data_IF_649932335436
#
_entry.id   IF_649932335436
#
_cell.length_a   1.000
_cell.length_b   1.000
_cell.length_c   1.000
_cell.angle_alpha   90.00
_cell.angle_beta   90.00
_cell.angle_gamma   90.00
#
_symmetry.space_group_name_H-M   'P 1'
#
loop_
_entity.id
_entity.type
_entity.pdbx_description
1 polymer ?
#
# COMPACT_ATOMS: atom_id res chain seq x y z
N UNK A 1 9.61 24.26 -13.91
CA UNK A 1 10.65 23.71 -15.26
C UNK A 1 11.83 22.89 -14.02
N UNK A 2 12.15 23.51 -12.92
CA UNK A 2 13.12 22.79 -12.23
C UNK A 2 12.61 21.77 -11.07
N UNK A 3 11.46 21.51 -10.78
CA UNK A 3 10.70 20.51 -9.98
C UNK A 3 11.02 18.98 -10.96
N UNK A 4 10.54 19.29 -12.50
CA UNK A 4 10.40 18.03 -13.02
C UNK A 4 11.69 17.65 -13.67
N UNK A 5 12.84 18.44 -13.28
CA UNK A 5 14.32 18.12 -13.53
C UNK A 5 14.30 16.83 -12.58
N UNK A 6 14.49 17.44 -11.00
CA UNK A 6 14.69 16.91 -9.76
C UNK A 6 13.66 15.82 -10.33
N UNK A 7 12.85 15.38 -10.54
CA UNK A 7 12.12 14.22 -10.60
C UNK A 7 12.68 13.29 -11.26
N UNK A 8 13.38 13.85 -12.44
CA UNK A 8 13.97 12.74 -13.63
C UNK A 8 15.22 12.18 -13.40
N UNK A 9 16.15 13.07 -12.40
CA UNK A 9 17.35 12.91 -11.83
C UNK A 9 17.00 11.43 -10.57
N UNK A 10 15.83 11.68 -9.74
CA UNK A 10 14.95 11.20 -8.49
C UNK A 10 14.94 9.50 -9.58
N UNK A 11 14.67 9.36 -10.97
CA UNK A 11 13.86 8.42 -11.27
C UNK A 11 15.10 7.64 -11.92
N UNK A 12 16.12 8.13 -12.27
CA UNK A 12 17.37 8.06 -12.60
C UNK A 12 18.48 7.22 -11.69
N UNK A 13 18.16 7.25 -10.38
CA UNK A 13 18.89 6.64 -9.11
C UNK A 13 18.38 5.47 -8.58
N UNK A 14 16.99 5.31 -8.92
CA UNK A 14 16.23 4.20 -8.74
C UNK A 14 16.49 2.89 -9.66
N UNK A 15 16.89 1.89 -9.18
CA UNK A 15 17.28 0.67 -9.92
C UNK A 15 16.32 -0.51 -9.20
N UNK A 16 16.26 -0.72 -8.04
CA UNK A 16 15.63 -1.02 -7.18
C UNK A 16 14.27 -0.71 -6.13
N UNK A 17 13.23 -1.55 -6.41
CA UNK A 17 11.62 -1.09 -6.19
C UNK A 17 11.44 -2.26 -4.85
N UNK A 18 10.76 -1.59 -4.24
CA UNK A 18 10.06 -2.50 -3.13
C UNK A 18 8.67 -2.88 -4.20
N UNK A 19 8.34 -4.39 -3.91
CA UNK A 19 7.61 -5.44 -4.74
C UNK A 19 6.31 -4.69 -4.33
N UNK A 20 5.99 -4.88 -3.14
CA UNK A 20 4.92 -4.22 -1.80
C UNK A 20 4.90 -2.98 -1.10
N UNK A 21 3.86 -2.37 -1.39
CA UNK A 21 3.78 -0.48 -0.76
C UNK A 21 2.26 -0.89 -0.40
N UNK A 22 2.33 -0.31 1.39
CA UNK A 22 0.90 0.29 1.86
C UNK A 22 1.21 1.26 1.85
N UNK A 23 0.36 2.37 1.46
CA UNK A 23 0.26 3.66 2.30
C UNK A 23 -1.01 3.88 3.57
N UNK A 24 -0.63 4.14 4.51
CA UNK A 24 -2.01 4.72 5.58
C UNK A 24 -2.45 5.80 5.49
N UNK A 25 -3.65 6.08 4.89
CA UNK A 25 -4.17 7.60 5.07
C UNK A 25 -5.24 7.36 6.03
N UNK A 26 -5.85 8.82 6.51
CA UNK A 26 -7.11 9.23 7.20
C UNK A 26 -8.36 8.92 5.66
N UNK A 27 -9.64 9.31 6.69
CA UNK A 27 -10.61 9.06 5.60
C UNK A 27 -10.52 10.96 5.39
N UNK A 28 -10.10 11.86 6.53
CA UNK A 28 -9.95 12.95 6.07
C UNK A 28 -9.26 13.22 4.84
N UNK A 29 -8.15 12.70 5.18
CA UNK A 29 -6.65 12.83 3.67
C UNK A 29 -7.74 12.56 2.56
N UNK A 30 -8.19 11.37 2.42
CA UNK A 30 -8.76 10.72 0.90
C UNK A 30 -10.08 11.83 0.83
N UNK A 31 -10.63 12.28 1.85
CA UNK A 31 -11.74 13.63 1.46
C UNK A 31 -11.20 14.50 0.57
N UNK A 32 -10.27 15.12 1.17
CA UNK A 32 -9.48 16.19 0.83
C UNK A 32 -8.44 16.41 -0.75
N UNK A 33 -8.01 15.19 -1.34
CA UNK A 33 -7.79 14.82 -2.39
C UNK A 33 -7.73 13.31 -2.65
N UNK A 34 -8.87 12.98 -3.76
CA UNK A 34 -9.81 11.91 -3.77
C UNK A 34 -9.07 11.44 -4.90
N UNK A 35 -8.54 12.16 -5.81
CA UNK A 35 -7.68 11.69 -6.82
C UNK A 35 -6.36 10.71 -6.55
N UNK A 36 -6.03 11.28 -5.64
CA UNK A 36 -4.35 11.27 -5.08
C UNK A 36 -4.36 9.91 -5.12
N UNK A 37 -4.96 8.43 -5.14
CA UNK A 37 -5.15 7.47 -5.18
C UNK A 37 -4.74 6.62 -6.48
N UNK A 38 -5.14 7.52 -7.55
CA UNK A 38 -4.96 7.20 -8.53
C UNK A 38 -3.93 8.15 -9.63
N UNK A 39 -3.46 8.59 -8.79
CA UNK A 39 -2.07 9.60 -9.08
C UNK A 39 -0.97 8.81 -8.42
N UNK A 40 -1.16 8.26 -7.20
CA UNK A 40 0.09 7.29 -6.89
C UNK A 40 0.53 6.20 -7.96
N UNK A 41 -1.05 5.29 -7.79
CA UNK A 41 -1.02 4.03 -8.45
C UNK A 41 -0.82 4.29 -9.89
N UNK A 42 -0.74 5.58 -10.78
CA UNK A 42 0.13 5.74 -11.79
C UNK A 42 1.44 5.86 -11.81
N UNK A 43 2.07 6.37 -10.82
CA UNK A 43 3.44 6.60 -10.42
C UNK A 43 4.08 5.63 -10.09
N UNK A 44 3.28 4.68 -9.36
CA UNK A 44 4.11 2.99 -9.18
C UNK A 44 3.92 2.61 -10.59
N UNK A 45 2.92 2.51 -11.74
CA UNK A 45 2.93 2.03 -13.26
C UNK A 45 4.18 2.83 -13.65
N UNK A 46 4.30 3.97 -13.78
CA UNK A 46 5.17 4.87 -13.98
C UNK A 46 6.72 4.27 -13.66
N UNK A 47 7.16 4.59 -12.79
CA UNK A 47 8.14 3.98 -12.22
C UNK A 47 8.64 2.71 -12.12
N UNK A 48 7.79 1.72 -12.26
CA UNK A 48 8.05 0.58 -12.75
C UNK A 48 8.04 0.04 -13.99
N UNK A 49 7.52 0.52 -15.07
CA UNK A 49 8.04 0.95 -16.30
C UNK A 49 8.96 1.30 -16.53
N UNK A 50 10.09 2.52 -16.18
CA UNK A 50 10.98 2.86 -15.97
C UNK A 50 12.51 1.76 -15.55
N UNK A 51 12.24 1.40 -14.10
CA UNK A 51 12.95 0.95 -13.97
C UNK A 51 13.04 -0.96 -14.43
N UNK A 52 11.88 -1.49 -14.90
CA UNK A 52 11.82 -3.05 -15.86
C UNK A 52 12.48 -2.79 -16.94
N UNK A 53 12.42 -1.13 -17.80
CA UNK A 53 13.41 -0.89 -19.06
C UNK A 53 14.62 -1.02 -19.24
N UNK A 54 14.75 -0.09 -18.13
CA UNK A 54 16.05 0.51 -17.95
C UNK A 54 17.57 0.01 -16.65
N UNK A 55 16.48 -0.16 -15.87
CA UNK A 55 17.20 -1.39 -14.75
C UNK A 55 18.04 -2.45 -15.12
N UNK A 56 18.74 -2.89 -14.16
CA UNK A 56 19.77 -4.02 -13.98
C UNK A 56 18.69 -5.27 -14.69
N UNK A 57 19.52 -6.21 -15.35
CA UNK A 57 18.89 -7.29 -15.71
C UNK A 57 17.98 -8.25 -14.55
N UNK A 58 16.98 -8.80 -14.51
CA UNK A 58 16.07 -8.82 -13.67
C UNK A 58 15.42 -8.13 -12.62
N UNK A 59 15.51 -6.82 -12.66
CA UNK A 59 14.71 -5.76 -12.20
C UNK A 59 13.50 -6.15 -12.33
N UNK A 60 12.35 -5.76 -11.28
CA UNK A 60 10.89 -5.52 -11.24
C UNK A 60 10.67 -4.22 -10.74
N UNK A 61 8.95 -4.55 -11.51
CA UNK A 61 8.42 -3.48 -11.37
C UNK A 61 7.43 -3.97 -9.75
N UNK A 62 6.90 -2.83 -9.22
CA UNK A 62 5.88 -2.93 -7.80
C UNK A 62 4.83 -3.97 -8.61
N UNK A 63 4.68 -5.00 -7.72
CA UNK A 63 3.33 -5.79 -7.70
C UNK A 63 2.21 -5.28 -7.01
N UNK A 64 2.25 -4.99 -5.93
CA UNK A 64 0.78 -4.82 -4.92
C UNK A 64 0.95 -3.67 -4.68
N UNK A 65 0.07 -3.01 -4.57
CA UNK A 65 -0.32 -1.75 -3.63
C UNK A 65 -1.28 -1.55 -2.63
N UNK A 66 -0.92 -1.77 -1.52
CA UNK A 66 -2.42 -0.98 -0.68
C UNK A 66 -2.48 0.13 0.01
N UNK A 67 -3.90 0.51 -0.30
CA UNK A 67 -4.39 1.73 0.86
C UNK A 67 -4.95 1.59 1.91
N UNK A 68 -4.87 1.65 2.78
CA UNK A 68 -5.20 1.64 3.99
C UNK A 68 -5.74 3.20 4.27
N UNK A 69 -7.55 3.13 4.40
CA UNK A 69 -7.91 4.62 5.13
C UNK A 69 -8.85 3.77 6.58
N UNK A 70 -7.95 4.77 7.55
CA UNK A 70 -8.31 5.00 8.70
C UNK A 70 -9.98 6.14 8.48
N UNK A 71 -11.08 5.42 8.83
CA UNK A 71 -12.57 5.91 8.71
C UNK A 71 -13.11 5.12 9.76
N UNK A 72 -13.56 5.82 10.76
CA UNK A 72 -14.96 4.84 11.86
C UNK A 72 -15.84 4.18 10.87
N UNK A 73 -16.07 5.29 9.72
CA UNK A 73 -17.45 5.10 9.44
C UNK A 73 -17.22 4.61 7.81
N UNK A 74 -16.82 3.12 7.05
CA UNK A 74 -17.10 2.76 5.71
C UNK A 74 -18.54 3.69 5.22
N UNK A 75 -18.79 3.61 5.41
CA UNK A 75 -20.23 4.77 4.42
C UNK A 75 -20.13 6.07 4.14
N UNK A 76 -18.87 6.41 4.59
CA UNK A 76 -18.33 8.06 4.58
C UNK A 76 -17.49 7.88 3.58
N UNK A 77 -16.95 6.90 2.35
CA UNK A 77 -16.36 6.88 1.79
C UNK A 77 -17.27 6.94 0.22
N UNK A 78 -18.62 6.53 0.44
CA UNK A 78 -19.43 6.40 -0.60
C UNK A 78 -19.56 7.63 -1.55
N UNK A 79 -19.11 8.66 -1.28
CA UNK A 79 -19.23 10.32 -2.10
C UNK A 79 -18.11 9.68 -2.99
N UNK A 80 -16.76 9.19 -2.49
CA UNK A 80 -15.48 8.87 -3.04
C UNK A 80 -15.34 7.56 -3.51
N UNK A 81 -16.61 7.21 -3.41
CA UNK A 81 -16.23 5.72 -4.91
C UNK A 81 -15.91 5.80 -5.84
N UNK A 82 -16.44 7.16 -6.94
CA UNK A 82 -15.88 7.23 -8.27
C UNK A 82 -14.67 7.44 -8.36
N UNK A 83 -14.38 8.58 -7.92
CA UNK A 83 -12.81 8.46 -7.47
C UNK A 83 -11.96 7.33 -7.73
N UNK A 84 -12.09 6.63 -6.44
CA UNK A 84 -11.24 5.33 -6.06
C UNK A 84 -12.04 4.13 -7.72
N UNK A 85 -12.74 4.16 -8.14
CA UNK A 85 -12.90 3.34 -9.17
C UNK A 85 -12.06 3.63 -10.24
N UNK A 86 -11.71 4.64 -10.80
CA UNK A 86 -10.87 4.99 -11.80
C UNK A 86 -9.61 4.40 -11.35
N UNK A 87 -9.49 3.77 -10.18
CA UNK A 87 -7.44 2.81 -10.67
C UNK A 87 -8.01 1.32 -11.37
N UNK A 88 -9.04 0.68 -11.17
CA UNK A 88 -9.68 0.16 -11.97
C UNK A 88 -9.38 0.09 -13.45
N UNK A 89 -9.10 1.74 -14.20
CA UNK A 89 -8.82 1.69 -15.52
C UNK A 89 -7.50 1.86 -16.08
N UNK A 90 -6.35 1.71 -15.10
CA UNK A 90 -4.83 1.38 -15.00
C UNK A 90 -4.20 0.34 -13.93
N UNK A 91 -5.28 -0.50 -13.52
CA UNK A 91 -4.35 -1.52 -12.69
C UNK A 91 -6.09 -2.58 -12.24
N UNK A 92 -5.02 -3.19 -11.44
CA UNK A 92 -6.48 -4.36 -10.95
C UNK A 92 -6.92 -4.20 -9.94
N UNK A 93 -7.92 -3.48 -9.19
CA UNK A 93 -8.91 -2.99 -7.77
C UNK A 93 -9.40 -3.92 -7.20
N UNK A 94 -8.91 -4.04 -6.09
CA UNK A 94 -9.93 -5.34 -5.03
C UNK A 94 -9.99 -3.55 -3.68
N UNK A 95 -11.29 -3.73 -3.74
CA UNK A 95 -11.96 -2.39 -2.67
C UNK A 95 -12.74 -3.25 -1.47
N UNK A 96 -12.28 -3.15 -0.84
CA UNK A 96 -12.92 -3.41 1.25
C UNK A 96 -13.67 -2.36 1.67
N UNK A 97 -14.52 -2.28 1.53
CA UNK A 97 -15.13 -1.51 2.60
C UNK A 97 -16.54 -1.67 3.56
N UNK A 98 -16.63 -1.94 5.00
CA UNK A 98 -17.77 -2.33 5.54
C UNK A 98 -17.88 -4.02 4.96
N UNK A 99 -19.33 -4.00 4.66
CA UNK A 99 -19.87 -5.79 3.78
C UNK A 99 -19.74 -5.14 2.20
N UNK A 100 -19.15 -4.28 1.58
CA UNK A 100 -18.62 -3.97 0.15
C UNK A 100 -17.36 -4.80 -0.54
N UNK A 101 -17.27 -5.71 -0.96
CA UNK A 101 -16.24 -6.18 -1.64
C UNK A 101 -16.79 -5.92 -3.23
N UNK A 102 -15.74 -5.38 -4.01
CA UNK A 102 -16.03 -5.13 -5.54
C UNK A 102 -14.84 -5.17 -6.17
N UNK A 103 -14.42 -5.64 -7.24
CA UNK A 103 -13.38 -6.38 -7.95
C UNK A 103 -13.47 -5.58 -9.10
N UNK A 104 -11.92 -5.33 -10.13
CA UNK A 104 -12.40 -4.90 -11.81
C UNK A 104 -10.43 -4.74 -12.07
N UNK A 105 -10.86 -4.81 -13.70
CA UNK A 105 -9.05 -3.77 -14.23
C UNK A 105 -8.50 -5.06 -13.80
N UNK A 106 -7.04 -4.65 -14.65
CA UNK A 106 -6.17 -5.76 -14.64
C UNK A 106 -4.93 -5.15 -14.44
N UNK A 107 -4.21 -5.58 -14.03
CA UNK A 107 -2.32 -5.11 -14.23
C UNK A 107 -1.82 -5.23 -12.68
N UNK A 108 -1.08 -4.32 -12.48
CA UNK A 108 -0.70 -4.16 -10.75
C UNK A 108 -1.77 -4.70 -9.50
N UNK A 109 -1.80 -5.33 -8.56
CA UNK A 109 -2.81 -5.26 -8.26
C UNK A 109 -2.63 -4.02 -6.94
N UNK A 110 -4.21 -3.70 -6.78
CA UNK A 110 -4.22 -2.60 -5.73
C UNK A 110 -5.24 -2.79 -5.29
N UNK A 111 -5.30 -2.73 -3.73
CA UNK A 111 -5.86 -2.97 -2.76
C UNK A 111 -6.33 -1.37 -1.64
N UNK A 112 -7.72 -1.13 -1.84
CA UNK A 112 -8.30 -0.62 -0.92
C UNK A 112 -9.21 -0.93 -0.10
N UNK A 113 -8.53 -0.59 1.45
CA UNK A 113 -8.86 -1.43 2.33
C UNK A 113 -9.40 -0.10 3.96
N UNK A 114 -10.96 -0.01 3.93
CA UNK A 114 -11.54 1.00 4.41
C UNK A 114 -12.04 0.41 5.57
N UNK A 115 -11.44 1.11 6.70
CA UNK A 115 -12.12 0.93 8.19
C UNK A 115 -12.18 -0.26 9.27
N UNK A 116 -11.17 -1.08 8.25
CA UNK A 116 -10.49 -2.03 9.02
C UNK A 116 -9.18 -1.68 9.83
N UNK A 117 -9.31 -2.41 11.36
CA UNK A 117 -8.24 -1.90 12.41
C UNK A 117 -7.57 -3.80 11.76
N UNK A 118 -6.05 -3.47 12.41
CA UNK A 118 -5.50 -4.94 12.20
C UNK A 118 -5.53 -5.91 13.49
N UNK A 119 -6.06 -4.83 14.59
CA UNK A 119 -6.46 -5.99 15.49
C UNK A 119 -8.15 -6.84 15.65
N UNK A 120 -8.91 -5.56 14.54
CA UNK A 120 -10.55 -6.01 14.41
C UNK A 120 -9.99 -7.57 13.07
N UNK A 121 -8.59 -7.76 12.54
CA UNK A 121 -8.09 -8.62 11.66
C UNK A 121 -7.53 -9.78 12.22
N UNK A 122 -7.06 -9.63 13.01
CA UNK A 122 -6.34 -10.99 14.29
C UNK A 122 -7.68 -11.02 15.17
N UNK A 123 -8.41 -10.22 15.37
CA UNK A 123 -9.52 -11.13 15.81
C UNK A 123 -10.63 -11.79 15.31
N UNK A 124 -10.68 -11.55 13.68
CA UNK A 124 -11.47 -12.69 12.60
C UNK A 124 -10.94 -13.65 12.36
N UNK A 125 -9.30 -13.56 12.20
CA UNK A 125 -8.51 -14.57 11.67
C UNK A 125 -8.87 -15.45 13.01
N UNK A 126 -8.20 -15.12 14.30
CA UNK A 126 -8.73 -16.26 15.24
C UNK A 126 -10.19 -16.73 15.09
N UNK A 127 -11.20 -16.06 14.94
CA UNK A 127 -12.72 -16.62 15.00
C UNK A 127 -12.50 -17.78 13.63
N UNK A 128 -11.93 -17.53 12.63
CA UNK A 128 -12.31 -18.45 11.58
C UNK A 128 -11.36 -19.51 11.88
N UNK A 129 -10.36 -19.59 12.17
CA UNK A 129 -9.45 -20.72 12.70
C UNK A 129 -10.45 -21.43 13.38
N UNK A 130 -10.85 -20.87 14.66
CA UNK A 130 -12.18 -21.50 15.69
C UNK A 130 -13.04 -22.64 14.77
N UNK A 131 -13.67 -21.45 14.11
CA UNK A 131 -14.82 -22.36 13.13
C UNK A 131 -14.43 -23.28 12.33
N UNK A 132 -13.14 -22.84 12.00
CA UNK A 132 -12.68 -24.49 10.84
C UNK A 132 -12.19 -25.67 11.64
N UNK A 133 -12.31 -25.65 13.01
CA UNK A 133 -11.91 -26.55 13.99
C UNK A 133 -10.07 -26.82 13.42
N UNK A 134 -9.31 -25.64 13.27
CA UNK A 134 -8.01 -25.96 13.30
C UNK A 134 -7.27 -26.86 14.37
N UNK A 135 -6.38 -27.57 14.49
CA UNK A 135 -5.72 -28.04 15.20
C UNK A 135 -4.90 -26.96 16.11
N UNK A 136 -4.81 -26.98 17.72
CA UNK A 136 -4.00 -26.07 18.29
C UNK A 136 -2.79 -26.42 18.02
N UNK A 137 -1.60 -27.54 18.06
CA UNK A 137 -0.65 -28.38 17.87
C UNK A 137 -0.25 -28.12 16.48
N UNK A 138 -1.08 -27.71 15.32
CA UNK A 138 -0.27 -27.64 13.90
C UNK A 138 -0.68 -26.09 13.71
N UNK A 139 -0.53 -25.04 14.80
CA UNK A 139 -0.87 -23.30 14.37
C UNK A 139 0.50 -23.03 14.48
N UNK A 140 1.19 -22.43 13.64
CA UNK A 140 2.35 -21.91 13.06
C UNK A 140 1.95 -20.43 11.87
N UNK A 141 2.88 -20.01 12.01
CA UNK A 141 2.89 -18.62 11.29
C UNK A 141 2.45 -18.62 10.01
N UNK A 142 2.41 -19.67 9.30
CA UNK A 142 1.37 -20.13 8.07
C UNK A 142 0.13 -20.45 8.12
N UNK A 143 -0.11 -20.94 9.09
CA UNK A 143 -1.51 -21.26 9.13
C UNK A 143 -2.00 -19.70 9.82
N UNK A 144 -1.84 -19.25 10.50
CA UNK A 144 -2.27 -17.55 10.51
C UNK A 144 -2.24 -16.99 9.62
N UNK A 145 -1.23 -17.06 8.56
CA UNK A 145 -1.10 -16.04 7.63
C UNK A 145 -2.30 -16.19 6.76
N UNK A 146 -2.19 -17.61 6.59
CA UNK A 146 -3.54 -18.20 5.51
C UNK A 146 -5.02 -18.03 6.07
N UNK A 147 -5.32 -17.65 7.35
CA UNK A 147 -6.28 -16.97 7.77
C UNK A 147 -6.94 -15.53 8.05
N UNK A 148 -5.36 -15.33 7.74
CA UNK A 148 -5.76 -13.07 7.50
C UNK A 148 -6.37 -12.82 6.42
N UNK A 149 -7.08 -11.62 6.25
CA UNK A 149 -7.68 -11.31 5.38
C UNK A 149 -6.97 -10.52 4.22
N UNK A 150 -6.08 -10.38 4.53
CA UNK A 150 -4.88 -9.75 3.66
C UNK A 150 -3.66 -10.08 3.97
N UNK A 151 -3.47 -11.26 3.00
CA UNK A 151 -2.79 -12.17 2.83
C UNK A 151 -1.50 -11.88 1.74
N UNK A 152 -0.49 -9.91 2.46
CA UNK A 152 0.27 -9.63 2.05
C UNK A 152 1.23 -9.47 2.74
N UNK A 153 2.34 -8.99 2.56
CA UNK A 153 3.62 -8.19 3.72
C UNK A 153 3.78 -7.38 2.80
N UNK A 154 3.53 -5.96 3.72
CA UNK A 154 4.29 -5.05 2.98
C UNK A 154 5.85 -5.14 2.80
N UNK A 155 6.78 -4.21 1.77
CA UNK A 155 7.97 -4.08 1.73
C UNK A 155 8.20 -2.90 2.57
N UNK A 156 7.31 -1.81 2.25
CA UNK A 156 7.36 -0.65 2.67
C UNK A 156 5.85 -0.20 3.17
N UNK A 157 5.82 0.48 4.51
CA UNK A 157 4.72 1.41 4.75
C UNK A 157 5.01 2.63 4.79
N UNK A 158 3.98 3.54 3.79
CA UNK A 158 3.88 4.89 3.97
C UNK A 158 2.75 5.37 5.05
N UNK A 159 2.93 6.02 5.69
CA UNK A 159 1.87 7.34 6.61
C UNK A 159 2.09 8.50 5.98
N UNK A 160 1.42 9.44 5.30
CA UNK A 160 0.80 10.38 4.76
C UNK A 160 0.04 11.26 5.99
N UNK A 161 0.83 12.42 6.85
CA UNK A 161 -0.02 13.20 7.81
C UNK A 161 0.06 12.21 9.61
N UNK A 162 0.41 13.08 10.36
CA UNK A 162 0.58 12.66 11.64
C UNK A 162 1.86 11.74 11.50
N UNK A 163 2.21 11.10 13.81
CA UNK A 163 3.44 10.36 13.96
C UNK A 163 3.43 9.58 13.98
N UNK A 164 1.90 8.85 14.24
CA UNK A 164 1.76 6.97 14.62
C UNK A 164 0.80 6.55 13.42
N UNK A 165 1.67 5.15 14.03
CA UNK A 165 1.16 4.23 13.11
C UNK A 165 -0.26 4.39 13.57
N UNK A 166 -1.09 4.03 12.41
CA UNK A 166 -2.60 3.74 12.83
C UNK A 166 -2.63 2.22 13.11
N UNK A 167 -4.03 1.53 13.88
CA UNK A 167 -3.60 0.29 13.74
C UNK A 167 -4.37 -0.60 12.75
N UNK A 168 -2.95 -0.92 11.66
CA UNK A 168 -3.13 -1.34 10.64
C UNK A 168 -2.04 -1.95 10.22
N UNK A 169 -2.63 -3.63 9.84
CA UNK A 169 -1.33 -4.54 9.64
C UNK A 169 0.12 -5.41 10.71
N UNK A 170 -0.64 -5.51 11.67
CA UNK A 170 -0.04 -5.70 12.87
C UNK A 170 0.98 -7.02 12.50
N UNK A 171 0.58 -7.61 11.83
CA UNK A 171 1.18 -9.24 11.64
C UNK A 171 1.41 -8.81 10.57
N UNK A 172 1.53 -8.52 9.41
CA UNK A 172 1.95 -8.45 8.24
C UNK A 172 2.94 -7.02 8.61
N UNK A 173 3.55 -6.11 8.57
CA UNK A 173 4.53 -5.12 8.72
C UNK A 173 5.13 -5.28 9.53
N UNK A 174 5.74 -5.97 9.91
CA UNK A 174 6.45 -6.41 11.14
C UNK A 174 7.99 -6.23 10.60
N UNK A 175 8.57 -6.75 9.60
CA UNK A 175 9.37 -6.64 8.89
C UNK A 175 9.47 -5.43 8.01
N UNK A 176 8.42 -4.53 7.11
CA UNK A 176 8.13 -3.72 6.69
C UNK A 176 8.87 -2.35 7.23
N UNK A 177 9.69 -1.97 6.24
CA UNK A 177 10.18 -0.51 6.13
C UNK A 177 9.17 0.78 6.54
N UNK A 178 9.13 1.46 7.79
CA UNK A 178 8.17 2.47 7.68
C UNK A 178 9.02 4.05 7.30
N UNK A 179 8.08 4.53 6.58
CA UNK A 179 8.41 5.93 6.14
C UNK A 179 6.92 6.78 7.00
N UNK A 180 7.34 7.57 7.89
CA UNK A 180 6.20 9.04 8.23
C UNK A 180 6.54 10.46 7.22
N UNK A 181 5.44 10.34 6.48
CA UNK A 181 5.71 11.76 5.87
C UNK A 181 5.13 12.99 6.20
N UNK A 182 5.87 13.84 6.98
CA UNK A 182 5.09 15.02 7.12
C UNK A 182 4.32 16.11 6.12
N UNK A 183 4.35 15.22 4.90
CA UNK A 183 3.76 15.94 3.70
C UNK A 183 2.10 15.91 3.94
N UNK A 184 1.37 16.23 3.59
CA UNK A 184 -0.01 16.19 3.82
C UNK A 184 -0.62 15.81 2.63
N UNK A 185 -1.68 14.68 2.30
CA UNK A 185 -2.22 13.57 1.74
C UNK A 185 -2.15 14.79 0.07
N UNK A 186 -2.77 15.81 0.12
CA UNK A 186 -3.65 16.62 -0.84
C UNK A 186 -2.59 17.69 -1.02
N UNK A 187 -1.26 17.25 -0.51
CA UNK A 187 -0.02 18.35 -1.06
C UNK A 187 1.27 17.10 -1.36
N UNK A 188 0.88 15.52 -1.08
CA UNK A 188 1.99 14.29 -1.60
C UNK A 188 1.89 14.46 -3.07
N UNK A 189 3.37 14.45 -3.72
CA UNK A 189 3.68 14.57 -4.74
C UNK A 189 4.64 13.73 -5.33
N UNK A 190 5.06 13.48 -7.19
CA UNK A 190 5.72 12.25 -7.20
C UNK A 190 6.83 12.29 -6.71
N UNK A 191 7.63 13.53 -6.26
CA UNK A 191 9.01 13.81 -6.14
C UNK A 191 8.72 13.05 -4.61
N UNK A 192 7.83 13.42 -3.83
CA UNK A 192 8.26 13.01 -1.95
C UNK A 192 7.52 11.56 -2.37
N UNK A 193 7.26 10.58 -3.09
CA UNK A 193 7.43 9.19 -3.54
C UNK A 193 8.41 8.60 -4.01
N UNK A 194 8.94 9.69 -5.04
CA UNK A 194 9.98 9.51 -5.82
C UNK A 194 11.74 9.36 -4.14
N UNK A 195 11.52 10.22 -3.42
CA UNK A 195 12.30 10.38 -2.43
C UNK A 195 12.13 9.18 -1.42
N UNK A 196 11.00 8.34 -1.14
CA UNK A 196 10.58 7.45 0.02
C UNK A 196 11.45 6.00 -1.14
N UNK A 197 11.01 5.80 -2.63
CA UNK A 197 11.37 4.92 -3.37
C UNK A 197 13.16 4.84 -3.26
N UNK A 198 13.60 5.62 -3.34
CA UNK A 198 15.61 6.11 -3.19
C UNK A 198 15.95 5.86 -2.24
N UNK A 199 15.10 6.19 -1.15
CA UNK A 199 15.74 6.23 0.50
C UNK A 199 15.19 4.58 1.00
N UNK A 200 14.10 3.83 0.78
CA UNK A 200 14.19 2.45 0.57
C UNK A 200 15.43 1.76 -0.01
N UNK A 201 15.35 1.76 -1.43
CA UNK A 201 16.57 1.18 -2.11
C UNK A 201 18.00 1.31 -1.05
N UNK A 202 18.42 2.81 -0.40
CA UNK A 202 19.62 2.88 0.07
C UNK A 202 19.76 2.20 1.64
N UNK A 203 18.54 1.40 2.16
CA UNK A 203 18.24 1.37 3.38
C UNK A 203 18.48 -1.14 3.10
N UNK A 204 17.92 -1.30 1.86
CA UNK A 204 17.68 -2.46 1.88
C UNK A 204 20.15 -2.80 1.37
N UNK A 205 20.20 -1.64 1.04
CA UNK A 205 21.42 -2.01 0.96
C UNK A 205 22.61 -2.00 1.56
N UNK A 206 21.83 -1.88 3.34
CA UNK A 206 23.06 -2.06 4.05
C UNK A 206 22.69 -3.28 4.82
N UNK A 207 21.33 -3.78 4.39
CA UNK A 207 20.92 -5.27 5.24
C UNK A 207 21.87 -6.15 4.29
N UNK A 208 21.57 -6.23 3.31
CA UNK A 208 22.27 -7.39 2.23
C UNK A 208 23.86 -7.12 1.79
N UNK A 209 24.42 -6.36 3.16
CA UNK A 209 26.34 -6.09 2.92
C UNK A 209 26.45 -7.02 4.26
#
# INVERSE_FOLDING_TARGET
MIYWLYAQLLRRQITDLPKQICFMISGEDLADAPDSLFAVTSWCNAISAYVTGHGPAGAHGICHLMFHIAAPDPEQIDSLLPAIRKISTIAHLSLHAGSREETGGSGMDVVVAVGKSGREEITECIRKMARDNVNPETVDEKVIESYLTFQYAPDVVIKSGGDHLTDFLIWQSVYSELFFSDVNWAHFREVDFLRILRDYQARIRRFGK
#
